data_IF_679540514433
#
_entry.id   IF_679540514433
#
_cell.length_a   1.000
_cell.length_b   1.000
_cell.length_c   1.000
_cell.angle_alpha   90.00
_cell.angle_beta   90.00
_cell.angle_gamma   90.00
#
_symmetry.space_group_name_H-M   'P 1'
#
loop_
_entity.id
_entity.type
_entity.pdbx_description
1 polymer ?
#
# COMPACT_ATOMS: atom_id res chain seq x y z
N UNK A 1 -7.87 13.60 -8.51
CA UNK A 1 -7.37 13.24 -7.29
C UNK A 1 -8.55 11.66 -7.68
N UNK A 2 -7.59 10.48 -8.05
CA UNK A 2 -8.60 9.30 -8.23
C UNK A 2 -7.29 8.20 -7.43
N UNK A 3 -8.15 7.70 -6.49
CA UNK A 3 -7.02 6.36 -5.80
C UNK A 3 -8.20 5.28 -5.88
N UNK A 4 -7.29 4.36 -5.47
CA UNK A 4 -8.38 3.62 -5.97
C UNK A 4 -7.68 2.32 -5.21
N UNK A 5 -8.87 1.42 -4.39
CA UNK A 5 -8.15 0.39 -3.45
C UNK A 5 -9.13 -0.68 -3.09
N UNK A 6 -8.42 -2.48 -3.55
CA UNK A 6 -9.22 -3.09 -3.40
C UNK A 6 -8.21 -4.33 -3.55
N UNK A 7 -8.96 -5.62 -3.70
CA UNK A 7 -7.59 -7.19 -3.35
C UNK A 7 -7.04 -7.11 -5.06
N UNK A 8 -6.06 -7.45 -5.02
CA UNK A 8 -5.48 -7.71 -5.84
C UNK A 8 -5.64 -9.43 -5.90
N UNK A 9 -5.26 -10.01 -4.76
CA UNK A 9 -5.66 -11.37 -4.61
C UNK A 9 -6.44 -11.31 -3.16
N UNK A 10 -7.56 -11.90 -3.31
CA UNK A 10 -8.63 -11.63 -2.07
C UNK A 10 -8.24 -12.37 -1.27
N UNK A 11 -8.22 -11.55 0.28
CA UNK A 11 -8.02 -11.95 1.50
C UNK A 11 -5.99 -12.04 1.68
N UNK A 12 -5.73 -11.83 0.81
CA UNK A 12 -3.95 -11.98 0.33
C UNK A 12 -2.94 -10.65 0.40
N UNK A 13 -3.56 -10.09 -0.78
CA UNK A 13 -2.77 -9.07 -0.87
C UNK A 13 -3.94 -7.61 -1.77
N UNK A 14 -4.00 -6.54 -1.40
CA UNK A 14 -4.04 -5.37 -1.90
C UNK A 14 -3.44 -4.60 -2.11
N UNK A 15 -4.45 -4.18 -3.03
CA UNK A 15 -3.61 -2.94 -4.42
C UNK A 15 -4.34 -1.85 -4.37
N UNK A 16 -3.58 -0.62 -3.63
CA UNK A 16 -3.54 0.50 -3.91
C UNK A 16 -3.14 1.37 -5.22
N UNK A 17 -3.69 2.08 -6.04
CA UNK A 17 -3.42 2.93 -7.22
C UNK A 17 -3.82 4.48 -6.54
N UNK A 18 -2.68 5.61 -6.70
CA UNK A 18 -2.94 6.62 -6.22
C UNK A 18 -2.64 7.69 -7.46
N UNK A 19 -3.58 8.29 -8.18
CA UNK A 19 -2.65 8.90 -8.90
C UNK A 19 -2.78 10.94 -8.77
N UNK A 20 -2.02 11.66 -9.27
CA UNK A 20 -2.21 13.11 -9.13
C UNK A 20 -1.14 12.97 -7.72
N UNK A 21 -2.73 14.23 -6.56
CA UNK A 21 -2.07 14.60 -5.49
C UNK A 21 -3.14 13.93 -4.59
N UNK A 22 -2.42 12.95 -3.79
CA UNK A 22 -3.38 12.59 -2.43
C UNK A 22 -3.22 13.45 -1.39
N UNK A 23 -4.53 13.85 -0.96
CA UNK A 23 -4.90 14.59 0.80
C UNK A 23 -4.43 13.92 1.60
N UNK A 24 -4.29 14.52 3.14
CA UNK A 24 -4.36 13.13 4.39
C UNK A 24 -5.74 13.03 4.80
N UNK A 25 -6.51 13.13 4.36
CA UNK A 25 -7.90 13.23 4.36
C UNK A 25 -8.20 11.90 3.46
N UNK A 26 -7.69 11.88 2.50
CA UNK A 26 -7.88 11.00 1.63
C UNK A 26 -6.78 9.78 1.99
N UNK A 27 -5.69 9.68 2.50
CA UNK A 27 -4.31 8.80 3.03
C UNK A 27 -5.51 8.43 4.17
N UNK A 28 -6.41 9.25 4.96
CA UNK A 28 -6.64 8.49 6.08
C UNK A 28 -8.02 7.58 5.96
N UNK A 29 -8.99 7.94 4.90
CA UNK A 29 -9.78 6.48 4.33
C UNK A 29 -9.22 5.76 3.33
N UNK A 30 -8.17 6.04 3.11
CA UNK A 30 -8.07 4.71 2.30
C UNK A 30 -7.49 3.71 3.04
N UNK A 31 -6.12 4.28 4.32
CA UNK A 31 -5.64 3.57 5.32
C UNK A 31 -6.86 3.07 6.54
N UNK A 32 -7.67 3.05 6.50
CA UNK A 32 -9.31 2.85 6.88
C UNK A 32 -9.61 2.07 6.30
N UNK A 33 -10.03 1.99 4.76
CA UNK A 33 -10.64 0.89 4.60
C UNK A 33 -9.86 0.14 3.63
N UNK A 34 -8.56 0.27 3.74
CA UNK A 34 -7.26 -1.18 4.19
C UNK A 34 -7.16 -1.92 5.40
N UNK A 35 -7.41 -1.53 6.26
CA UNK A 35 -7.47 -1.64 8.13
C UNK A 35 -8.83 -2.32 7.95
N UNK A 36 -10.36 -2.42 7.37
CA UNK A 36 -10.94 -2.92 7.39
C UNK A 36 -11.12 -4.07 6.24
N UNK A 37 -10.74 -3.95 5.10
CA UNK A 37 -9.87 -5.39 4.62
C UNK A 37 -8.85 -6.14 4.82
N UNK A 38 -8.33 -5.72 5.70
CA UNK A 38 -6.87 -6.89 6.37
C UNK A 38 -8.19 -7.64 8.09
N UNK A 39 -8.79 -7.01 8.01
CA UNK A 39 -10.23 -7.52 9.35
C UNK A 39 -10.73 -8.73 8.87
N UNK A 40 -11.25 -8.75 7.54
CA UNK A 40 -11.69 -9.80 6.92
C UNK A 40 -11.17 -10.62 6.66
N UNK A 41 -9.83 -10.89 6.26
CA UNK A 41 -8.76 -11.85 5.84
C UNK A 41 -8.74 -13.01 6.51
N UNK A 42 -8.97 -13.94 6.49
CA UNK A 42 -8.46 -15.54 7.23
C UNK A 42 -6.98 -15.77 7.29
N UNK A 43 -6.00 -14.86 6.69
CA UNK A 43 -4.43 -15.26 6.62
C UNK A 43 -3.80 -14.19 8.07
N UNK A 44 -2.86 -14.49 8.47
CA UNK A 44 -2.27 -13.60 9.37
C UNK A 44 -1.78 -12.78 8.55
N UNK A 45 -1.18 -12.75 7.68
CA UNK A 45 -0.21 -11.75 7.05
C UNK A 45 -1.23 -11.02 5.71
N UNK A 46 -1.36 -10.32 5.66
CA UNK A 46 -1.88 -9.35 3.97
C UNK A 46 -0.98 -8.77 3.90
N UNK A 47 -0.26 -7.99 2.29
CA UNK A 47 0.27 -7.59 1.76
C UNK A 47 -0.34 -6.39 1.42
N UNK A 48 0.71 -5.24 0.77
CA UNK A 48 0.13 -4.14 0.50
C UNK A 48 1.11 -3.79 -0.58
N UNK A 49 0.38 -3.45 -2.21
CA UNK A 49 1.50 -3.15 -3.14
C UNK A 49 0.47 -2.06 -3.54
N UNK A 50 1.30 -0.55 -3.24
CA UNK A 50 0.74 0.73 -3.24
C UNK A 50 1.71 1.27 -4.86
N UNK A 51 0.59 1.65 -5.43
CA UNK A 51 1.03 1.72 -7.11
C UNK A 51 0.88 3.45 -7.01
N UNK A 52 2.24 4.02 -6.60
CA UNK A 52 1.84 5.96 -7.03
C UNK A 52 2.25 6.17 -8.25
N UNK A 53 1.22 6.79 -8.60
CA UNK A 53 1.79 7.64 -9.80
C UNK A 53 1.49 9.68 -9.31
N UNK A 54 1.01 9.32 -7.93
CA UNK A 54 0.77 11.04 -7.03
C UNK A 54 2.17 11.61 -7.44
N UNK A 55 2.56 12.98 -7.94
CA UNK A 55 3.47 14.01 -8.29
C UNK A 55 3.67 14.33 -6.61
N UNK A 56 2.77 14.60 -5.72
CA UNK A 56 2.73 14.85 -4.52
C UNK A 56 2.12 14.00 -3.24
N UNK A 57 2.43 13.72 -2.20
CA UNK A 57 2.08 13.14 -1.06
C UNK A 57 2.31 14.27 0.01
N UNK A 58 1.51 14.13 1.34
CA UNK A 58 1.74 15.10 2.16
C UNK A 58 2.96 14.62 3.03
N UNK A 59 4.00 15.75 3.06
CA UNK A 59 5.09 15.93 3.65
C UNK A 59 5.25 15.70 5.46
N UNK A 60 4.39 15.85 5.62
CA UNK A 60 3.57 16.20 7.38
C UNK A 60 4.11 15.06 8.36
N UNK A 61 5.42 14.40 8.17
CA UNK A 61 5.75 13.20 8.42
C UNK A 61 4.26 12.62 9.94
N UNK A 62 4.32 13.62 10.79
CA UNK A 62 3.75 13.21 12.20
C UNK A 62 2.14 12.77 11.55
N UNK A 63 2.07 13.67 10.49
CA UNK A 63 0.48 13.56 10.25
C UNK A 63 0.35 12.42 8.89
N UNK A 64 1.48 11.76 8.72
CA UNK A 64 1.70 10.36 7.67
C UNK A 64 1.68 9.24 8.57
N UNK A 65 2.12 9.55 9.52
CA UNK A 65 2.56 8.55 11.19
C UNK A 65 0.86 7.90 11.45
N UNK A 66 0.45 9.36 11.58
CA UNK A 66 -1.67 8.98 12.22
C UNK A 66 -1.82 8.30 11.53
N UNK A 67 -2.02 8.53 10.37
CA UNK A 67 -3.37 7.59 8.96
C UNK A 67 -2.65 6.68 8.71
N UNK A 68 -1.29 6.55 8.89
CA UNK A 68 -0.75 5.04 8.55
C UNK A 68 -1.14 4.59 9.38
N UNK A 69 -1.29 4.34 10.64
CA UNK A 69 -1.03 3.52 11.82
C UNK A 69 -2.49 2.74 11.64
N UNK A 70 -3.91 2.31 11.17
CA UNK A 70 -4.86 1.43 11.31
C UNK A 70 -3.88 0.29 9.99
N UNK A 71 -3.39 0.66 8.90
CA UNK A 71 -2.01 0.69 8.22
C UNK A 71 -1.50 -0.66 9.28
N UNK A 72 0.24 -0.13 9.13
CA UNK A 72 1.23 -0.19 9.65
C UNK A 72 1.16 -0.85 10.52
N UNK A 73 0.58 -0.68 12.14
CA UNK A 73 0.32 -0.84 13.04
C UNK A 73 -0.67 -2.56 13.34
N UNK A 74 -1.23 -2.61 12.19
CA UNK A 74 -2.32 -3.81 12.05
C UNK A 74 -1.58 -5.11 12.21
N UNK A 75 -1.93 -5.95 13.20
CA UNK A 75 -1.44 -7.14 13.84
C UNK A 75 -1.54 -8.14 12.51
N UNK A 76 -2.11 -7.79 11.35
CA UNK A 76 -2.09 -8.73 10.22
C UNK A 76 -1.35 -7.80 9.11
N UNK A 77 -0.19 -6.96 9.39
CA UNK A 77 0.13 -6.30 7.95
C UNK A 77 1.28 -7.24 7.91
N UNK A 78 1.63 -7.77 6.85
CA UNK A 78 2.75 -7.96 5.69
C UNK A 78 3.76 -7.10 5.10
N UNK A 79 4.52 -7.58 3.96
CA UNK A 79 5.23 -6.51 3.26
C UNK A 79 3.79 -5.29 2.86
N UNK A 80 4.54 -4.67 2.74
CA UNK A 80 4.48 -3.23 2.16
C UNK A 80 5.19 -2.58 0.83
N UNK A 81 4.72 -2.90 -0.14
CA UNK A 81 5.77 -2.78 -1.46
C UNK A 81 5.15 -1.32 -1.87
N UNK A 82 5.84 -0.70 -2.12
CA UNK A 82 5.68 0.58 -2.91
C UNK A 82 6.35 1.30 -4.53
N UNK A 83 5.41 1.21 -5.64
CA UNK A 83 6.17 1.47 -6.63
C UNK A 83 5.50 2.71 -7.21
N UNK A 84 6.94 3.59 -6.76
CA UNK A 84 7.34 5.04 -7.56
C UNK A 84 8.21 5.04 -8.22
N UNK A 85 8.17 6.34 -9.14
CA UNK A 85 9.10 6.82 -9.41
C UNK A 85 9.96 7.18 -8.59
N UNK A 86 11.29 7.65 -8.96
CA UNK A 86 12.44 8.04 -7.90
C UNK A 86 11.65 9.93 -7.62
N UNK A 87 11.53 9.79 -6.69
CA UNK A 87 11.03 11.16 -5.88
C UNK A 87 11.57 10.93 -4.30
N UNK A 88 13.31 11.52 -4.43
CA UNK A 88 13.96 11.34 -3.04
C UNK A 88 13.06 11.89 -1.70
N UNK A 89 11.93 13.08 -1.66
CA UNK A 89 11.44 13.56 -1.16
C UNK A 89 10.52 12.73 -0.30
N UNK A 90 9.59 11.96 -1.36
CA UNK A 90 8.56 10.76 -0.77
C UNK A 90 9.26 9.80 -0.35
N UNK A 91 10.22 9.10 -0.71
CA UNK A 91 11.14 8.33 -0.24
C UNK A 91 11.85 8.31 0.95
N UNK A 92 11.88 9.89 1.24
CA UNK A 92 12.51 10.12 2.87
C UNK A 92 11.67 10.00 3.78
N UNK A 93 9.95 10.92 3.15
CA UNK A 93 9.17 10.71 4.57
C UNK A 93 8.63 9.20 4.06
N UNK A 94 8.56 8.38 3.38
CA UNK A 94 7.81 6.70 3.44
C UNK A 94 9.62 6.50 4.20
N UNK A 95 10.53 6.24 4.20
CA UNK A 95 11.58 5.61 4.93
C UNK A 95 11.54 6.08 6.76
N UNK A 96 10.99 7.53 6.84
CA UNK A 96 10.86 7.94 8.39
C UNK A 96 9.76 7.15 8.78
N UNK A 97 8.28 7.24 8.32
CA UNK A 97 7.12 6.28 8.79
C UNK A 97 7.50 4.95 9.27
N UNK A 98 8.08 4.58 8.07
CA UNK A 98 8.45 2.80 8.03
C UNK A 98 9.70 2.57 9.48
N UNK A 99 10.31 3.24 9.40
CA UNK A 99 11.11 3.34 10.53
C UNK A 99 10.40 3.01 12.22
N UNK A 100 9.50 3.56 12.35
CA UNK A 100 8.47 4.08 13.54
C UNK A 100 7.48 2.84 13.55
N UNK A 101 7.00 2.21 12.59
CA UNK A 101 5.89 0.79 12.73
C UNK A 101 6.87 -0.43 12.82
N UNK A 102 8.38 -0.46 12.50
CA UNK A 102 8.90 -1.32 12.33
C UNK A 102 8.57 -2.50 11.46
N UNK A 103 7.91 -2.20 10.01
CA UNK A 103 7.08 -2.77 9.10
C UNK A 103 7.93 -3.41 7.74
N UNK A 104 7.97 -4.14 7.15
CA UNK A 104 8.41 -4.94 6.28
C UNK A 104 7.54 -4.45 5.06
N UNK A 105 9.00 -3.19 4.75
CA UNK A 105 8.83 -2.08 3.75
C UNK A 105 9.59 -2.23 2.81
N UNK A 106 9.49 -2.36 0.97
CA UNK A 106 10.24 -1.88 -0.11
C UNK A 106 9.83 -0.93 -0.81
N UNK A 107 10.85 -0.12 -1.28
CA UNK A 107 10.59 0.66 -3.08
C UNK A 107 10.63 -0.23 -4.07
N UNK A 108 9.78 -0.64 -4.76
CA UNK A 108 10.45 -1.03 -6.36
C UNK A 108 9.74 0.22 -7.13
N UNK A 109 10.62 -0.17 -8.55
CA UNK A 109 10.58 0.92 -10.13
C UNK A 109 9.92 0.65 -10.48
N UNK A 110 9.10 -0.56 -10.68
CA UNK A 110 7.85 -1.12 -11.37
C UNK A 110 6.93 -1.76 -10.65
N UNK A 111 5.61 -2.35 -11.34
CA UNK A 111 4.31 -2.94 -10.50
C UNK A 111 4.83 -4.59 -10.79
N UNK A 112 5.82 -4.94 -12.05
CA UNK A 112 5.89 -6.22 -12.59
C UNK A 112 7.34 -6.52 -10.97
N UNK A 113 8.23 -5.98 -11.03
CA UNK A 113 9.24 -5.80 -9.42
C UNK A 113 8.53 -6.12 -8.41
N UNK A 114 7.69 -4.96 -8.13
CA UNK A 114 6.56 -5.52 -6.68
C UNK A 114 5.88 -7.11 -6.51
N UNK A 115 5.30 -7.48 -7.94
CA UNK A 115 5.13 -8.73 -8.01
C UNK A 115 5.66 -9.58 -7.82
N UNK A 116 7.28 -9.49 -8.22
CA UNK A 116 8.27 -10.38 -8.23
C UNK A 116 9.32 -10.85 -7.24
N UNK A 117 9.55 -9.77 -6.23
CA UNK A 117 9.75 -9.39 -5.07
C UNK A 117 8.77 -9.89 -4.14
N UNK A 118 7.45 -10.00 -4.17
CA UNK A 118 6.26 -10.46 -3.43
C UNK A 118 6.78 -11.79 -3.22
N UNK A 119 6.37 -12.61 -4.34
CA UNK A 119 6.46 -13.93 -4.90
C UNK A 119 7.91 -14.78 -4.15
N UNK A 120 8.55 -13.89 -4.40
CA UNK A 120 9.87 -14.33 -3.77
C UNK A 120 10.19 -14.27 -2.28
N UNK A 121 9.43 -13.99 -1.39
CA UNK A 121 9.73 -13.59 -0.23
C UNK A 121 8.47 -14.16 0.37
N UNK A 122 6.94 -14.50 -0.28
CA UNK A 122 5.56 -15.30 0.21
C UNK A 122 5.63 -16.47 -0.75
N UNK A 123 6.01 -17.69 -0.83
CA UNK A 123 5.61 -18.81 -1.79
C UNK A 123 4.59 -19.66 -1.44
N UNK A 124 3.68 -18.98 -0.46
CA UNK A 124 2.35 -19.57 -0.49
C UNK A 124 1.25 -18.84 -1.07
N UNK A 125 1.87 -17.52 -1.39
CA UNK A 125 0.95 -16.96 -2.52
C UNK A 125 0.31 -17.54 -3.95
N UNK A 126 -0.69 -17.14 -4.53
CA UNK A 126 -0.83 -17.90 -5.86
C UNK A 126 -0.28 -17.02 -6.60
N UNK A 127 -0.24 -17.24 -8.05
CA UNK A 127 0.10 -16.22 -9.03
C UNK A 127 -0.66 -14.73 -9.23
N UNK A 128 0.00 -13.67 -9.13
CA UNK A 128 -0.58 -12.81 -8.53
C UNK A 128 -1.09 -12.13 -10.12
N UNK A 129 -1.81 -11.76 -10.29
CA UNK A 129 -2.09 -11.53 -11.58
C UNK A 129 -1.45 -10.16 -12.21
N UNK A 130 -0.90 -9.61 -13.13
CA UNK A 130 -0.06 -8.34 -13.94
C UNK A 130 -0.90 -7.22 -13.92
N UNK A 131 -2.70 -6.84 -14.37
CA UNK A 131 -2.92 -6.52 -14.01
C UNK A 131 -4.51 -6.16 -12.92
N UNK A 132 -4.65 -5.60 -11.62
CA UNK A 132 -6.01 -5.37 -10.96
C UNK A 132 -6.92 -5.57 -11.58
N UNK A 133 -8.11 -6.16 -11.25
CA UNK A 133 -9.29 -6.06 -11.88
C UNK A 133 -9.92 -4.43 -11.65
N UNK A 134 -10.40 -3.97 -12.20
CA UNK A 134 -11.37 -2.62 -11.84
C UNK A 134 -12.91 -2.73 -11.38
N UNK A 135 -12.92 -3.88 -11.42
CA UNK A 135 -14.75 -4.03 -10.77
C UNK A 135 -14.49 -4.16 -9.16
N UNK A 136 -13.03 -4.94 -9.28
CA UNK A 136 -13.32 -5.13 -7.46
C UNK A 136 -12.63 -3.97 -6.20
N UNK A 137 -11.87 -2.62 -7.47
CA UNK A 137 -11.31 -1.98 -6.95
C UNK A 137 -12.21 -0.23 -6.37
N UNK A 138 -12.47 0.07 -4.91
CA UNK A 138 -13.21 1.03 -5.02
C UNK A 138 -12.30 2.09 -5.04
N UNK A 139 -13.13 3.31 -5.16
CA UNK A 139 -12.56 4.42 -5.89
C UNK A 139 -12.89 5.43 -4.84
N UNK A 140 -11.77 6.50 -4.48
CA UNK A 140 -11.57 7.65 -3.41
C UNK A 140 -11.74 8.75 -4.62
N UNK A 141 -12.11 9.78 -4.02
CA UNK A 141 -11.67 11.23 -4.46
C UNK A 141 -11.46 12.36 -3.29
#
# INVERSE_FOLDING_TARGET
MSSKVGWLVEGRVIFVETENEVSIDELHDINNFIADLMEQADVPLVHVIAYNHAAKIPLNIIQLQKVSRPVQGHPRNGWNIFVSDNNGLVDFAMNAVSQVFKTRWRKVSSFEEALSFLQSVDQSLPALPLNPDPEVLRSFN
#
